data_IF_626173601057
#
_entry.id   IF_626173601057
#
_cell.length_a   1.000
_cell.length_b   1.000
_cell.length_c   1.000
_cell.angle_alpha   90.00
_cell.angle_beta   90.00
_cell.angle_gamma   90.00
#
_symmetry.space_group_name_H-M   'P 1'
#
loop_
_entity.id
_entity.type
_entity.pdbx_description
1 polymer ?
#
# COMPACT_ATOMS: atom_id res chain seq x y z
N UNK A 1 0.01 -5.57 -15.29
CA UNK A 1 0.27 -5.27 -13.68
C UNK A 1 -0.41 -4.36 -13.24
N UNK A 2 -1.70 -4.00 -13.33
CA UNK A 2 -2.40 -3.36 -13.01
C UNK A 2 -2.06 -1.98 -12.67
N UNK A 3 -1.30 -1.89 -13.49
CA UNK A 3 -0.74 -0.13 -13.30
C UNK A 3 -1.17 0.91 -14.50
N UNK A 4 -1.86 2.21 -14.44
CA UNK A 4 -2.18 2.83 -15.75
C UNK A 4 -0.41 3.30 -16.37
N UNK A 5 -0.66 3.08 -17.44
CA UNK A 5 0.24 3.50 -18.45
C UNK A 5 0.99 5.55 -18.12
N UNK A 6 0.11 5.85 -16.80
CA UNK A 6 -0.02 7.32 -16.37
C UNK A 6 1.01 7.21 -15.24
N UNK A 7 0.81 6.24 -14.49
CA UNK A 7 1.19 5.72 -13.17
C UNK A 7 2.80 5.17 -13.37
N UNK A 8 3.19 4.67 -14.64
CA UNK A 8 4.28 4.25 -15.11
C UNK A 8 5.25 5.41 -15.30
N UNK A 9 4.66 6.46 -15.59
CA UNK A 9 5.41 7.69 -16.87
C UNK A 9 6.00 7.92 -15.33
N UNK A 10 5.02 8.44 -14.19
CA UNK A 10 4.99 8.96 -12.83
C UNK A 10 6.67 8.48 -12.42
N UNK A 11 6.21 6.87 -12.14
CA UNK A 11 7.33 6.73 -11.50
C UNK A 11 8.60 6.45 -12.37
N UNK A 12 8.86 7.04 -13.66
CA UNK A 12 9.71 7.48 -14.30
C UNK A 12 10.29 8.44 -13.92
N UNK A 13 9.37 9.39 -13.96
CA UNK A 13 9.54 11.12 -13.46
C UNK A 13 10.49 10.89 -11.97
N UNK A 14 9.84 10.45 -11.22
CA UNK A 14 10.75 10.65 -10.03
C UNK A 14 11.67 9.47 -9.58
N UNK A 15 12.16 8.77 -10.98
CA UNK A 15 13.41 7.99 -11.12
C UNK A 15 13.27 6.61 -10.80
N UNK A 16 12.18 5.94 -10.34
CA UNK A 16 11.62 4.89 -9.36
C UNK A 16 11.98 3.71 -10.82
N UNK A 17 11.68 4.06 -11.65
CA UNK A 17 11.61 2.73 -13.20
C UNK A 17 12.11 3.60 -14.33
N UNK A 18 13.04 3.05 -14.43
CA UNK A 18 14.13 3.43 -15.92
C UNK A 18 14.19 2.38 -16.94
N UNK A 19 13.12 2.94 -18.10
CA UNK A 19 12.90 1.94 -18.96
C UNK A 19 13.82 1.89 -20.05
N UNK A 20 14.01 0.84 -20.82
CA UNK A 20 14.61 1.06 -22.39
C UNK A 20 14.04 1.31 -22.98
N UNK A 21 14.77 2.76 -24.42
CA UNK A 21 13.92 3.31 -25.03
C UNK A 21 14.40 3.02 -26.29
N UNK A 22 13.52 2.72 -27.20
CA UNK A 22 14.01 2.23 -28.70
C UNK A 22 12.78 2.74 -29.60
N UNK A 23 13.39 4.06 -29.74
CA UNK A 23 12.59 5.22 -30.76
C UNK A 23 11.83 5.51 -29.68
N UNK A 24 10.35 6.08 -29.99
CA UNK A 24 9.24 6.07 -29.28
C UNK A 24 8.53 5.27 -28.67
N UNK A 25 9.19 3.57 -28.48
CA UNK A 25 8.74 2.80 -27.60
C UNK A 25 9.45 2.69 -26.21
N UNK A 26 8.74 2.51 -25.36
CA UNK A 26 9.41 2.10 -24.11
C UNK A 26 9.07 0.66 -23.98
N UNK A 27 10.22 0.34 -23.94
CA UNK A 27 10.21 -1.58 -22.75
C UNK A 27 10.37 -1.70 -21.65
N UNK A 28 9.78 -2.02 -20.94
CA UNK A 28 10.33 -2.73 -19.55
C UNK A 28 10.56 -4.37 -19.48
N UNK A 29 11.71 -4.01 -19.18
CA UNK A 29 12.59 -5.57 -19.29
C UNK A 29 12.01 -6.17 -17.79
N UNK A 30 12.78 -7.85 -18.00
CA UNK A 30 12.77 -8.21 -16.27
C UNK A 30 13.59 -7.22 -15.28
N UNK A 31 14.09 -6.42 -15.10
CA UNK A 31 15.09 -5.72 -14.36
C UNK A 31 13.77 -4.74 -13.72
N UNK A 32 13.15 -4.26 -14.85
CA UNK A 32 12.04 -2.96 -14.55
C UNK A 32 10.65 -3.74 -14.03
N UNK A 33 10.25 -4.73 -14.53
CA UNK A 33 9.07 -5.56 -14.07
C UNK A 33 9.44 -6.24 -12.48
N UNK A 34 10.22 -6.73 -12.45
CA UNK A 34 10.67 -7.17 -10.92
C UNK A 34 10.78 -5.66 -9.89
N UNK A 35 11.32 -4.73 -10.58
CA UNK A 35 11.25 -3.20 -10.08
C UNK A 35 9.52 -2.95 -9.69
N UNK A 36 8.77 -2.83 -10.45
CA UNK A 36 7.72 -2.92 -10.54
C UNK A 36 6.77 -3.76 -9.28
N UNK A 37 7.33 -4.72 -9.11
CA UNK A 37 6.46 -5.60 -8.29
C UNK A 37 7.30 -5.25 -7.20
N UNK A 38 7.89 -4.55 -6.29
CA UNK A 38 8.95 -4.56 -5.66
C UNK A 38 7.97 -2.73 -4.60
N UNK A 39 7.91 -2.03 -6.17
CA UNK A 39 6.89 -0.74 -5.69
C UNK A 39 5.13 -0.90 -5.42
N UNK A 40 4.98 -2.05 -6.10
CA UNK A 40 3.32 -2.12 -5.87
C UNK A 40 3.48 -2.86 -4.31
N UNK A 41 4.29 -3.20 -3.97
CA UNK A 41 4.21 -3.88 -2.60
C UNK A 41 4.47 -3.15 -1.70
N UNK A 42 5.40 -2.21 -2.13
CA UNK A 42 5.69 -0.72 -0.81
C UNK A 42 4.33 -0.05 -0.81
N UNK A 43 3.24 0.28 -2.22
CA UNK A 43 2.42 0.89 -1.84
C UNK A 43 1.14 0.10 -1.03
N UNK A 44 1.70 -1.67 -1.33
CA UNK A 44 0.19 -1.86 -0.51
C UNK A 44 0.63 -2.06 1.00
N UNK A 45 1.72 -1.83 1.13
CA UNK A 45 2.77 -1.55 2.86
C UNK A 45 1.82 -0.36 3.65
N UNK A 46 1.69 0.81 2.45
CA UNK A 46 0.69 2.15 2.95
C UNK A 46 2.54 2.87 2.74
N UNK A 47 3.52 2.37 2.40
CA UNK A 47 4.66 3.59 2.11
C UNK A 47 4.56 4.14 1.00
N UNK A 48 4.83 5.52 1.33
CA UNK A 48 4.52 6.64 0.22
C UNK A 48 5.63 6.64 -1.17
N UNK A 49 5.61 6.60 -1.65
CA UNK A 49 6.42 6.61 -3.03
C UNK A 49 8.25 7.37 -2.56
N UNK A 50 8.31 8.53 -1.63
CA UNK A 50 9.37 8.64 -1.61
C UNK A 50 9.87 7.58 -0.38
N UNK A 51 9.61 6.85 0.42
CA UNK A 51 9.59 6.10 1.18
C UNK A 51 9.53 4.27 0.41
N UNK A 52 9.17 4.13 -0.91
CA UNK A 52 9.31 3.17 -1.32
C UNK A 52 10.95 3.38 -2.15
N UNK A 53 11.19 4.72 -2.59
CA UNK A 53 12.38 5.14 -2.95
C UNK A 53 13.31 4.57 -1.85
N UNK A 54 13.36 4.82 -0.93
CA UNK A 54 14.44 4.66 0.16
C UNK A 54 14.59 3.27 0.08
N UNK A 55 13.36 2.50 0.65
CA UNK A 55 13.51 0.95 0.65
C UNK A 55 13.95 0.39 0.03
N UNK A 56 13.56 0.86 -2.06
CA UNK A 56 14.29 0.17 -3.14
C UNK A 56 16.05 0.55 -3.30
N UNK A 57 16.69 1.82 -2.28
CA UNK A 57 17.90 1.47 -1.91
C UNK A 57 18.49 0.78 -0.82
N UNK A 58 17.74 0.90 0.15
CA UNK A 58 18.16 -0.66 0.95
C UNK A 58 18.50 -2.21 0.26
N UNK A 59 17.26 -2.18 -0.57
CA UNK A 59 17.14 -3.63 -0.66
C UNK A 59 18.16 -3.38 -1.85
N UNK A 60 19.03 -3.06 -2.40
CA UNK A 60 20.66 -3.19 -3.07
C UNK A 60 21.43 -4.05 -2.29
N UNK A 61 21.81 -5.50 -2.88
CA UNK A 61 22.56 -6.48 -1.51
C UNK A 61 23.68 -6.23 -2.01
N UNK A 62 24.06 -5.44 -3.21
CA UNK A 62 25.63 -5.35 -3.18
C UNK A 62 26.19 -4.56 -2.48
N UNK A 63 25.78 -3.84 -1.81
CA UNK A 63 25.68 -2.63 -1.06
C UNK A 63 25.48 -2.67 0.72
N UNK A 64 24.44 -3.60 0.58
CA UNK A 64 24.23 -3.78 2.37
C UNK A 64 25.17 -4.03 3.27
N UNK A 65 24.80 -2.76 4.03
CA UNK A 65 25.30 -2.55 4.95
C UNK A 65 24.89 -3.00 6.94
N UNK A 66 25.05 -3.32 7.72
CA UNK A 66 24.37 -3.49 8.63
C UNK A 66 23.22 -1.83 9.23
N UNK A 67 23.79 -0.73 8.90
CA UNK A 67 23.22 0.31 9.39
C UNK A 67 22.47 0.39 7.81
N UNK A 68 22.04 -0.04 6.70
CA UNK A 68 20.68 0.04 5.70
C UNK A 68 20.23 -1.45 6.82
N UNK A 69 20.49 -2.22 6.48
CA UNK A 69 19.53 -3.34 7.02
C UNK A 69 18.73 -2.58 8.66
N UNK A 70 19.69 -2.04 9.85
CA UNK A 70 19.01 -1.61 10.92
C UNK A 70 17.77 -0.69 10.68
N UNK A 71 18.37 0.26 9.43
CA UNK A 71 17.23 1.38 9.08
C UNK A 71 16.05 0.49 8.23
N UNK A 72 16.04 -0.29 7.54
CA UNK A 72 15.27 -1.14 6.83
C UNK A 72 14.43 -1.51 7.80
N UNK A 73 14.43 -2.45 9.29
CA UNK A 73 14.38 -3.07 10.00
C UNK A 73 13.70 -1.55 10.66
N UNK A 74 14.30 -0.61 10.95
CA UNK A 74 13.28 0.23 11.99
C UNK A 74 12.03 0.93 11.50
N UNK A 75 12.18 0.72 10.30
CA UNK A 75 11.17 1.46 8.91
C UNK A 75 10.07 0.55 8.95
N UNK A 76 10.42 -0.97 8.96
CA UNK A 76 9.35 -2.42 8.71
C UNK A 76 8.63 -2.10 10.36
N UNK A 77 9.17 -2.05 11.47
CA UNK A 77 8.92 -1.81 12.42
C UNK A 77 7.72 -0.58 12.79
N UNK A 78 8.33 0.69 12.04
CA UNK A 78 7.47 1.83 12.48
C UNK A 78 6.08 1.39 11.83
N UNK A 79 6.13 0.58 10.23
CA UNK A 79 5.20 0.91 9.44
C UNK A 79 3.88 -0.63 9.63
N UNK A 80 4.64 -1.47 10.47
CA UNK A 80 4.07 -2.46 11.08
C UNK A 80 2.61 -1.91 12.35
N UNK A 81 3.40 -0.84 13.04
CA UNK A 81 2.35 -0.20 14.12
C UNK A 81 1.76 0.44 13.44
N UNK A 82 2.16 1.18 12.18
CA UNK A 82 0.73 2.01 11.97
C UNK A 82 0.14 1.22 11.10
N UNK A 83 0.11 0.37 10.84
CA UNK A 83 -0.77 -1.18 9.92
C UNK A 83 -1.95 -1.47 11.17
N UNK A 84 -1.34 -1.75 12.21
CA UNK A 84 -1.83 -2.21 13.43
C UNK A 84 -2.80 -1.09 13.82
N UNK A 85 -2.87 0.02 13.83
CA UNK A 85 -3.77 0.85 14.37
C UNK A 85 -4.22 1.10 13.75
N UNK A 86 -4.10 1.17 12.28
CA UNK A 86 -5.65 1.07 11.30
C UNK A 86 -6.32 0.03 11.25
N UNK A 87 -5.57 -1.23 11.46
CA UNK A 87 -6.88 -2.43 11.89
C UNK A 87 -7.64 -2.37 13.26
N UNK A 88 -6.93 -1.74 13.92
CA UNK A 88 -7.77 -1.48 14.85
C UNK A 88 -9.14 -0.88 14.95
N UNK A 89 -8.53 1.13 14.28
CA UNK A 89 -9.77 1.61 14.08
C UNK A 89 -10.85 1.16 12.91
N UNK A 90 -10.61 0.52 12.03
CA UNK A 90 -11.48 -0.51 11.19
C UNK A 90 -12.34 -1.14 11.87
N UNK A 91 -11.92 -2.46 12.58
CA UNK A 91 -12.58 -2.96 13.77
C UNK A 91 -13.31 -2.27 15.16
N UNK A 92 -13.10 -1.45 15.30
CA UNK A 92 -14.41 -0.44 15.73
C UNK A 92 -14.95 0.36 15.05
N UNK A 93 -14.55 0.79 13.81
CA UNK A 93 -15.77 1.23 12.55
C UNK A 93 -16.47 0.01 12.44
N UNK A 94 -16.50 -1.23 12.16
CA UNK A 94 -17.10 -2.33 12.02
C UNK A 94 -17.78 -2.91 13.30
N UNK A 95 -17.39 -2.59 14.58
CA UNK A 95 -18.53 -2.38 15.40
C UNK A 95 -19.34 -1.59 15.70
N UNK A 96 -19.11 -0.74 15.36
CA UNK A 96 -19.56 0.64 15.59
C UNK A 96 -20.85 0.22 14.43
N UNK A 97 -20.97 0.36 13.39
CA UNK A 97 -21.63 -0.17 12.16
C UNK A 97 -22.65 -1.07 12.96
N UNK A 98 -21.80 -2.24 13.28
CA UNK A 98 -22.49 -3.54 13.35
C UNK A 98 -24.04 -3.45 14.71
N UNK A 99 -23.74 -2.50 15.61
CA UNK A 99 -24.05 -1.90 16.56
C UNK A 99 -25.74 -1.39 16.45
N UNK A 100 -24.98 -0.15 15.87
CA UNK A 100 -26.13 0.77 14.76
C UNK A 100 -27.43 -0.23 14.57
N UNK A 101 -26.50 -0.98 13.19
CA UNK A 101 -27.57 -2.08 12.83
C UNK A 101 -28.59 -2.74 13.68
N UNK A 102 -28.06 -3.76 14.50
CA UNK A 102 -28.58 -4.03 15.96
C UNK A 102 -29.60 -3.18 16.29
N UNK A 103 -29.60 -2.20 16.47
CA UNK A 103 -30.33 -1.18 16.97
C UNK A 103 -31.49 -0.94 15.89
N UNK A 104 -31.02 -0.59 14.90
CA UNK A 104 -32.13 -0.29 13.84
C UNK A 104 -33.15 -0.96 13.19
N UNK A 105 -32.50 -2.64 13.49
CA UNK A 105 -33.14 -3.85 13.76
C UNK A 105 -34.28 -3.89 13.95
N UNK A 106 -33.94 -3.79 15.45
CA UNK A 106 -35.16 -3.76 17.01
C UNK A 106 -36.21 -2.58 16.59
N UNK A 107 -35.88 -1.79 15.95
CA UNK A 107 -36.49 -0.54 16.04
C UNK A 107 -37.63 -0.83 14.33
N UNK A 108 -36.92 -1.86 13.74
CA UNK A 108 -38.08 -2.14 12.35
C UNK A 108 -38.88 -2.94 13.19
N UNK A 109 -38.49 -4.17 14.27
CA UNK A 109 -39.43 -4.91 14.52
C UNK A 109 -40.85 -4.55 15.34
N UNK A 110 -40.27 -2.91 16.47
CA UNK A 110 -41.00 -2.34 17.02
C UNK A 110 -42.19 -1.75 15.86
N UNK A 111 -42.00 -1.42 14.63
CA UNK A 111 -42.53 -0.76 13.55
C UNK A 111 -43.32 -0.93 12.93
N UNK A 112 -42.70 -2.80 12.79
CA UNK A 112 -44.00 -4.18 12.04
C UNK A 112 -44.88 -4.21 13.01
N UNK A 113 -44.46 -4.67 14.51
CA UNK A 113 -45.87 -5.16 15.21
C UNK A 113 -46.34 -3.79 15.43
N UNK A 114 -46.24 -2.52 15.06
CA UNK A 114 -47.10 -1.55 15.35
C UNK A 114 -48.17 -1.02 14.23
N UNK A 115 -48.17 -1.37 12.88
CA UNK A 115 -48.41 -1.51 12.08
C UNK A 115 -49.88 -2.75 11.34
N UNK A 116 -49.10 -3.42 12.51
CA UNK A 116 -50.38 -4.80 12.51
C UNK A 116 -51.65 -4.46 13.60
#
# INVERSE_FOLDING_TARGET
YEVTPRTLRYYEYIELLIPEKIGKKRFYGNKEKALLRLIKRGRRFGFSLEEIRQWLAMYDRKNQNQTQVEAWISMANKQTIELEDRKSEIQRAIDDIKNLRIDAEKELEVLLKKSN
#
